data_IF_130594879142
#
_entry.id   IF_130594879142
#
_cell.length_a   1.000
_cell.length_b   1.000
_cell.length_c   1.000
_cell.angle_alpha   90.00
_cell.angle_beta   90.00
_cell.angle_gamma   90.00
#
_symmetry.space_group_name_H-M   'P 1'
#
loop_
_entity.id
_entity.type
_entity.pdbx_description
1 polymer ?
#
# COMPACT_ATOMS: atom_id res chain seq x y z
N UNK A 1 1.35 1.39 -5.62
CA UNK A 1 0.43 0.06 -5.00
C UNK A 1 0.09 -1.05 -5.68
N UNK A 2 0.25 -2.31 -5.46
CA UNK A 2 -0.17 -3.29 -6.20
C UNK A 2 0.36 -4.47 -6.65
N UNK A 3 -0.29 -5.58 -6.30
CA UNK A 3 -0.08 -7.30 -6.83
C UNK A 3 0.40 -7.68 -5.54
N UNK A 4 0.38 -9.01 -5.48
CA UNK A 4 0.67 -9.79 -4.23
C UNK A 4 1.77 -11.37 -4.37
N UNK A 5 2.49 -11.88 -3.84
CA UNK A 5 2.77 -13.04 -3.78
C UNK A 5 2.04 -14.29 -3.36
N UNK A 6 2.36 -13.98 -1.79
CA UNK A 6 1.20 -14.57 -1.13
C UNK A 6 -0.09 -13.91 -0.57
N UNK A 7 -0.76 -13.74 -1.61
CA UNK A 7 -2.31 -12.95 -1.10
C UNK A 7 -2.95 -13.57 -0.49
N UNK A 8 -3.90 -13.44 0.40
CA UNK A 8 -4.83 -13.41 1.37
C UNK A 8 -5.98 -14.35 0.67
N UNK A 9 -6.45 -14.27 -0.42
CA UNK A 9 -7.36 -14.84 -1.50
C UNK A 9 -6.61 -15.79 -2.30
N UNK A 10 -6.62 -17.16 -1.82
CA UNK A 10 -5.85 -18.44 -3.19
C UNK A 10 -6.42 -17.42 -4.72
N UNK A 11 -5.57 -18.08 -5.68
CA UNK A 11 -6.18 -18.12 -6.68
C UNK A 11 -6.68 -16.82 -7.58
N UNK A 12 -6.85 -15.52 -6.77
CA UNK A 12 -7.01 -14.37 -6.99
C UNK A 12 -5.88 -13.39 -7.45
N UNK A 13 -6.09 -12.20 -8.06
CA UNK A 13 -5.17 -10.96 -7.91
C UNK A 13 -5.72 -10.07 -7.06
N UNK A 14 -4.16 -9.38 -6.59
CA UNK A 14 -4.63 -8.14 -5.87
C UNK A 14 -5.36 -7.20 -6.77
N UNK A 15 -6.73 -6.55 -5.52
CA UNK A 15 -7.75 -5.68 -6.05
C UNK A 15 -6.94 -4.34 -7.31
N UNK A 16 -5.88 -3.98 -6.71
CA UNK A 16 -5.46 -3.22 -7.90
C UNK A 16 -4.93 -3.50 -9.58
N UNK A 17 -4.47 -5.04 -9.34
CA UNK A 17 -4.42 -5.47 -10.42
C UNK A 17 -5.31 -6.20 -10.94
N UNK A 18 -6.48 -6.85 -9.78
CA UNK A 18 -6.92 -7.45 -10.93
C UNK A 18 -8.54 -6.65 -11.34
N UNK A 19 -8.22 -5.20 -11.09
CA UNK A 19 -8.86 -3.74 -11.56
C UNK A 19 -8.93 -3.87 -13.16
N UNK A 20 -7.43 -4.04 -13.58
CA UNK A 20 -7.46 -3.72 -14.80
C UNK A 20 -6.27 -4.78 -15.17
N UNK A 21 -5.96 -6.20 -15.67
CA UNK A 21 -4.78 -6.94 -15.37
C UNK A 21 -4.15 -6.63 -17.05
N UNK A 22 -5.00 -6.79 -18.18
CA UNK A 22 -4.22 -6.23 -19.18
C UNK A 22 -3.66 -5.00 -19.14
N UNK A 23 -3.54 -4.03 -18.37
CA UNK A 23 -3.15 -2.45 -18.23
C UNK A 23 -1.81 -2.75 -16.92
N UNK A 24 -2.39 -3.42 -15.86
CA UNK A 24 -1.12 -4.15 -14.93
C UNK A 24 0.02 -5.30 -16.11
N UNK A 25 -0.41 -5.95 -16.59
CA UNK A 25 0.97 -6.59 -17.27
C UNK A 25 1.48 -6.08 -18.35
N UNK A 26 0.82 -5.07 -18.85
CA UNK A 26 1.46 -4.42 -19.73
C UNK A 26 2.69 -3.28 -19.00
N UNK A 27 2.39 -2.95 -18.52
CA UNK A 27 2.65 -2.14 -17.24
C UNK A 27 4.36 -3.29 -16.52
N UNK A 28 3.65 -4.13 -16.58
CA UNK A 28 5.18 -5.25 -15.71
C UNK A 28 5.63 -5.53 -16.98
N UNK A 29 5.55 -5.76 -18.20
CA UNK A 29 6.64 -6.23 -19.35
C UNK A 29 7.33 -4.76 -19.68
N UNK A 30 7.16 -3.42 -18.79
CA UNK A 30 7.38 -2.14 -19.69
C UNK A 30 9.03 -2.42 -19.27
N UNK A 31 9.91 -1.72 -19.72
CA UNK A 31 11.27 -0.78 -19.67
C UNK A 31 11.39 -0.10 -18.50
N UNK A 32 10.34 0.27 -18.32
CA UNK A 32 10.41 1.52 -16.85
C UNK A 32 10.75 0.75 -15.62
N UNK A 33 11.84 1.36 -15.20
CA UNK A 33 12.03 0.96 -13.51
C UNK A 33 10.89 0.80 -12.76
N UNK A 34 10.70 -0.41 -12.11
CA UNK A 34 9.81 -0.34 -11.50
C UNK A 34 10.04 -0.66 -9.72
N UNK A 35 9.10 -0.10 -8.81
CA UNK A 35 9.47 -0.62 -7.61
C UNK A 35 7.79 -1.11 -7.46
N UNK A 36 7.66 -2.23 -6.81
CA UNK A 36 6.69 -2.95 -6.48
C UNK A 36 6.00 -3.24 -5.10
N UNK A 37 5.19 -2.28 -4.14
CA UNK A 37 4.76 -2.22 -3.31
C UNK A 37 3.92 -3.07 -2.85
N UNK A 38 4.20 -4.31 -2.48
CA UNK A 38 3.20 -5.23 -2.75
C UNK A 38 2.00 -5.42 -1.21
N UNK A 39 1.02 -5.97 -1.59
CA UNK A 39 -0.25 -6.29 -0.42
C UNK A 39 0.41 -7.19 0.34
N UNK A 40 1.54 -8.05 0.25
CA UNK A 40 1.97 -8.82 1.40
C UNK A 40 2.79 -8.11 2.46
N UNK A 41 3.51 -6.44 2.07
CA UNK A 41 3.86 -5.62 3.03
C UNK A 41 2.77 -4.66 3.55
N UNK A 42 1.40 -4.59 2.45
CA UNK A 42 0.65 -3.52 3.52
C UNK A 42 -0.30 -3.59 3.25
N UNK A 43 -0.67 -5.40 3.69
CA UNK A 43 -2.00 -6.01 4.71
C UNK A 43 -1.07 -5.99 5.77
N UNK A 44 -0.98 -4.96 6.77
CA UNK A 44 -0.33 -5.70 8.14
C UNK A 44 -1.31 -4.57 9.12
N UNK A 45 -1.68 -5.22 10.04
CA UNK A 45 -2.05 -4.83 11.36
C UNK A 45 -1.69 -3.53 11.86
N UNK A 46 -0.16 -3.67 11.64
CA UNK A 46 0.86 -2.29 12.10
C UNK A 46 0.55 -0.83 11.35
N UNK A 47 -0.44 -1.15 10.03
CA UNK A 47 -0.85 0.14 9.46
C UNK A 47 -2.35 0.26 9.36
N UNK A 48 -3.47 -0.51 10.32
CA UNK A 48 -4.35 -0.25 10.77
C UNK A 48 -4.99 0.91 11.65
N UNK A 49 -5.75 1.57 11.09
CA UNK A 49 -6.63 3.14 11.56
C UNK A 49 -7.74 3.08 11.26
N UNK A 50 -8.25 3.27 12.88
CA UNK A 50 -9.79 3.29 13.48
C UNK A 50 -9.83 4.32 13.61
N UNK A 51 -11.21 4.49 14.91
CA UNK A 51 -11.64 6.04 15.15
C UNK A 51 -10.96 6.07 16.35
N UNK A 52 -10.42 5.06 17.02
CA UNK A 52 -9.87 5.59 18.43
C UNK A 52 -8.22 5.94 18.14
N UNK A 53 -7.35 5.86 16.63
CA UNK A 53 -6.28 5.55 16.57
C UNK A 53 -5.59 7.24 16.68
N UNK A 54 -4.35 7.48 16.94
CA UNK A 54 -4.24 8.90 17.57
C UNK A 54 -4.19 10.05 15.49
N UNK A 55 -3.71 9.01 14.78
CA UNK A 55 -3.85 9.29 13.37
C UNK A 55 -5.54 10.21 13.15
N UNK A 56 -6.58 9.74 12.86
CA UNK A 56 -7.98 10.25 13.37
C UNK A 56 -8.38 11.02 14.17
N UNK A 57 -8.32 11.15 15.05
CA UNK A 57 -7.77 12.19 16.25
C UNK A 57 -7.12 13.30 15.57
N UNK A 58 -5.93 13.25 15.26
CA UNK A 58 -5.22 14.58 14.76
C UNK A 58 -5.87 14.80 13.35
N UNK A 59 -6.54 14.32 12.61
CA UNK A 59 -7.39 14.44 11.57
C UNK A 59 -8.27 15.49 12.21
N UNK A 60 -9.34 14.67 12.73
CA UNK A 60 -10.40 15.71 13.94
C UNK A 60 -9.87 16.64 14.41
N UNK A 61 -9.01 17.18 15.11
CA UNK A 61 -8.43 18.24 15.56
C UNK A 61 -7.94 19.27 14.20
N UNK A 62 -7.24 18.97 12.76
CA UNK A 62 -6.80 19.72 12.13
C UNK A 62 -7.65 20.72 11.96
N UNK A 63 -7.01 21.83 11.76
CA UNK A 63 -7.69 23.07 11.22
C UNK A 63 -7.53 23.69 9.45
N UNK A 64 -6.99 22.25 8.68
CA UNK A 64 -6.84 22.48 7.57
C UNK A 64 -7.86 21.87 6.95
N UNK A 65 -8.45 22.33 5.90
CA UNK A 65 -9.73 21.98 4.91
C UNK A 65 -9.35 20.82 4.38
N UNK A 66 -8.69 20.38 3.76
CA UNK A 66 -8.24 19.02 2.86
C UNK A 66 -7.97 17.99 4.11
N UNK A 67 -8.00 18.03 5.48
CA UNK A 67 -7.65 17.22 6.37
C UNK A 67 -9.68 16.89 6.60
N UNK A 68 -10.54 17.75 6.49
CA UNK A 68 -11.75 17.41 6.65
C UNK A 68 -12.08 16.52 5.81
N UNK A 69 -11.76 16.65 4.39
CA UNK A 69 -11.87 16.04 3.33
C UNK A 69 -11.28 14.09 3.39
N UNK A 70 -10.37 14.44 4.29
CA UNK A 70 -10.09 12.91 4.46
C UNK A 70 -10.48 12.44 5.45
N UNK A 71 -11.01 12.78 6.67
CA UNK A 71 -11.80 12.60 7.85
C UNK A 71 -13.02 12.11 7.22
N UNK A 72 -13.61 12.70 6.37
CA UNK A 72 -14.57 12.43 5.91
C UNK A 72 -14.86 11.06 5.12
N UNK A 73 -13.75 10.96 4.15
CA UNK A 73 -13.69 9.65 3.41
C UNK A 73 -13.34 8.73 4.37
N UNK A 74 -12.84 8.60 5.85
CA UNK A 74 -12.60 7.67 6.93
C UNK A 74 -14.18 7.34 6.92
N UNK A 75 -14.68 8.13 7.58
CA UNK A 75 -16.08 8.35 8.16
C UNK A 75 -16.99 7.60 7.12
N UNK A 76 -17.06 8.09 6.16
CA UNK A 76 -17.82 6.74 4.97
C UNK A 76 -17.31 5.75 4.74
N UNK A 77 -16.11 5.39 4.82
CA UNK A 77 -15.74 3.95 4.67
C UNK A 77 -16.25 3.48 5.60
N UNK A 78 -15.94 4.00 7.26
CA UNK A 78 -16.24 2.91 7.96
C UNK A 78 -17.77 2.77 8.21
N UNK A 79 -18.55 3.57 8.17
CA UNK A 79 -20.23 3.62 8.09
C UNK A 79 -20.13 2.47 6.78
N UNK A 80 -19.64 2.31 5.65
CA UNK A 80 -20.18 1.36 4.52
C UNK A 80 -19.22 0.41 4.66
N UNK A 81 -18.42 -0.20 4.74
CA UNK A 81 -17.43 -1.12 4.96
C UNK A 81 -16.85 -2.01 6.06
N UNK A 82 -16.02 -1.06 7.12
CA UNK A 82 -15.95 -1.69 7.49
C UNK A 82 -14.82 -0.62 9.01
N UNK A 83 -15.06 -0.94 10.04
CA UNK A 83 -14.49 -0.06 11.23
C UNK A 83 -12.81 0.47 11.22
N UNK A 84 -12.28 0.00 10.51
CA UNK A 84 -10.89 0.46 10.18
C UNK A 84 -10.67 0.26 8.76
N UNK A 85 -9.29 0.67 8.53
CA UNK A 85 -8.76 1.01 7.26
C UNK A 85 -7.41 0.78 7.29
N UNK A 86 -6.53 -0.02 6.18
CA UNK A 86 -5.07 -0.20 5.79
C UNK A 86 -4.30 0.75 5.60
N UNK A 87 -3.32 1.77 5.81
CA UNK A 87 -2.60 2.61 5.04
C UNK A 87 -1.33 1.78 3.84
N UNK A 88 -2.30 1.37 2.79
CA UNK A 88 -1.27 0.66 1.34
C UNK A 88 -0.80 1.54 1.18
N UNK A 89 -1.64 2.76 0.19
CA UNK A 89 -0.86 3.99 -0.40
C UNK A 89 -0.15 4.73 0.09
N UNK A 90 -0.62 5.40 1.39
CA UNK A 90 0.36 6.06 1.80
C UNK A 90 1.79 5.82 2.29
N UNK A 91 1.64 3.94 3.04
CA UNK A 91 3.00 3.07 2.79
C UNK A 91 4.02 3.68 1.50
N UNK A 92 3.22 2.71 0.44
CA UNK A 92 3.57 3.01 -0.61
C UNK A 92 4.16 4.32 -1.36
N UNK A 93 3.41 5.48 -0.65
CA UNK A 93 3.91 6.85 -1.43
C UNK A 93 5.06 7.42 -0.41
N UNK A 94 5.52 6.55 0.56
CA UNK A 94 6.05 6.95 1.83
C UNK A 94 8.03 6.57 0.78
N UNK A 95 7.91 5.32 0.30
CA UNK A 95 9.06 4.70 -0.70
C UNK A 95 9.68 6.15 -1.42
N UNK A 96 8.64 7.02 -1.95
CA UNK A 96 9.09 7.95 -2.82
C UNK A 96 9.91 9.31 -2.28
N UNK A 97 9.22 9.44 -0.70
CA UNK A 97 9.92 10.98 0.05
C UNK A 97 10.75 10.21 0.88
N UNK A 98 10.53 9.25 1.33
CA UNK A 98 11.47 8.50 2.84
C UNK A 98 11.79 7.28 2.52
N UNK A 99 12.31 7.13 1.56
CA UNK A 99 12.71 5.65 1.34
C UNK A 99 13.26 4.49 2.40
N UNK A 100 13.61 4.94 3.67
CA UNK A 100 13.86 4.17 4.38
C UNK A 100 12.64 3.24 5.01
N UNK A 101 11.30 3.01 5.34
CA UNK A 101 10.52 2.64 5.71
C UNK A 101 9.89 1.40 5.07
N UNK A 102 10.39 1.25 3.34
CA UNK A 102 10.27 -0.02 2.52
C UNK A 102 11.13 -0.53 2.42
N UNK A 103 11.66 -1.49 2.83
CA UNK A 103 12.93 -2.87 2.61
C UNK A 103 12.46 -3.33 1.01
N UNK A 104 12.97 -2.98 -0.07
CA UNK A 104 12.77 -3.46 -1.51
C UNK A 104 14.07 -3.91 -1.84
N UNK A 105 14.11 -5.40 -2.40
CA UNK A 105 14.65 -6.30 -2.55
C UNK A 105 14.52 -6.99 -4.03
N UNK A 106 15.90 -7.06 -5.16
CA UNK A 106 15.62 -7.49 -6.28
C UNK A 106 15.42 -8.76 -6.47
N UNK A 107 14.23 -9.04 -6.86
CA UNK A 107 13.19 -10.37 -7.30
C UNK A 107 12.85 -10.78 -8.77
N UNK A 108 13.16 -11.95 -8.97
CA UNK A 108 12.44 -12.96 -10.14
C UNK A 108 11.08 -12.98 -9.62
N UNK A 109 10.43 -12.31 -10.64
CA UNK A 109 8.46 -12.88 -10.21
C UNK A 109 7.81 -12.98 -11.96
N UNK A 110 6.89 -13.15 -11.97
CA UNK A 110 6.09 -13.50 -13.20
C UNK A 110 4.83 -12.68 -12.53
N UNK A 111 4.08 -12.54 -13.77
CA UNK A 111 2.68 -12.06 -13.60
C UNK A 111 1.85 -12.42 -14.68
N UNK A 112 0.94 -13.43 -14.34
CA UNK A 112 -0.43 -14.04 -15.08
C UNK A 112 -0.89 -13.81 -16.14
N UNK A 113 -1.82 -14.16 -17.20
CA UNK A 113 -3.08 -13.03 -17.97
C UNK A 113 -3.74 -12.80 -16.32
N UNK A 114 -4.12 -13.94 -15.59
CA UNK A 114 -5.40 -13.28 -14.40
C UNK A 114 -4.91 -12.22 -13.73
N UNK A 115 -3.24 -11.89 -13.65
CA UNK A 115 -2.59 -10.70 -12.67
C UNK A 115 -1.98 -11.57 -10.93
N UNK A 116 -2.36 -12.33 -11.04
CA UNK A 116 -1.54 -13.68 -10.15
C UNK A 116 -0.13 -13.32 -10.51
N UNK A 117 0.59 -13.10 -9.26
CA UNK A 117 2.04 -12.64 -9.17
C UNK A 117 2.86 -13.65 -8.26
N UNK A 118 3.98 -14.38 -8.92
CA UNK A 118 4.65 -15.27 -8.41
C UNK A 118 6.29 -15.16 -8.64
N UNK A 119 6.86 -15.69 -7.44
CA UNK A 119 8.26 -15.97 -7.62
C UNK A 119 8.54 -17.00 -8.20
N UNK A 120 9.81 -16.69 -9.70
CA UNK A 120 10.15 -17.30 -10.57
C UNK A 120 11.25 -17.47 -10.84
N UNK A 121 12.46 -18.50 -11.18
CA UNK A 121 13.45 -17.87 -11.99
C UNK A 121 14.15 -17.39 -13.59
N UNK A 122 12.53 -18.05 -13.89
CA UNK A 122 12.32 -17.25 -15.41
C UNK A 122 11.58 -15.99 -15.37
N UNK A 123 11.20 -15.66 -14.51
CA UNK A 123 10.45 -14.46 -13.86
C UNK A 123 11.93 -12.94 -14.34
N UNK A 124 10.85 -12.17 -14.64
CA UNK A 124 11.64 -10.83 -14.77
C UNK A 124 12.06 -10.20 -13.38
N UNK A 125 13.38 -9.65 -13.09
CA UNK A 125 14.08 -9.15 -12.09
C UNK A 125 13.28 -7.42 -11.96
N UNK A 126 12.81 -7.52 -10.88
CA UNK A 126 11.75 -6.11 -10.21
C UNK A 126 12.81 -5.93 -8.76
N UNK A 127 12.42 -4.67 -8.52
CA UNK A 127 12.65 -4.51 -7.04
C UNK A 127 10.85 -4.65 -5.92
N UNK A 128 10.91 -5.53 -5.05
CA UNK A 128 9.93 -5.64 -4.72
C UNK A 128 10.28 -5.21 -3.31
N UNK A 129 9.16 -5.12 -2.68
CA UNK A 129 8.66 -4.92 -1.19
C UNK A 129 8.58 -6.16 -0.40
N UNK A 130 9.64 -6.54 0.73
CA UNK A 130 10.10 -7.99 1.57
C UNK A 130 9.64 -7.45 2.92
N UNK A 131 9.86 -5.95 3.31
CA UNK A 131 8.93 -5.89 4.57
C UNK A 131 9.30 -4.40 4.90
N UNK A 132 8.84 -3.95 6.28
CA UNK A 132 8.73 -2.24 6.05
C UNK A 132 8.74 -2.04 7.67
N UNK A 133 9.64 -0.69 7.98
CA UNK A 133 9.61 -0.63 9.55
C UNK A 133 8.34 0.72 9.55
N UNK A 134 6.96 -0.29 10.02
CA UNK A 134 5.77 -0.15 10.18
C UNK A 134 5.62 0.97 11.50
N UNK A 135 6.52 0.83 12.65
CA UNK A 135 6.70 1.61 14.03
C UNK A 135 6.95 3.05 13.85
N UNK A 136 8.44 3.22 12.76
CA UNK A 136 8.67 4.67 11.94
C UNK A 136 7.77 4.93 11.07
N UNK A 137 7.15 4.40 10.20
CA UNK A 137 6.41 4.71 9.27
C UNK A 137 5.13 5.69 10.33
N UNK A 138 4.40 4.82 10.94
CA UNK A 138 3.02 5.41 11.75
C UNK A 138 3.89 6.24 12.64
N UNK A 139 4.79 6.66 13.37
CA UNK A 139 5.42 7.79 14.21
C UNK A 139 5.66 8.98 13.30
N UNK A 140 5.99 8.67 11.85
CA UNK A 140 6.42 9.48 10.59
C UNK A 140 4.81 10.47 10.77
N UNK A 141 4.05 9.30 9.92
CA UNK A 141 2.28 10.01 10.10
C UNK A 141 2.12 10.86 10.82
N UNK A 142 2.20 10.37 12.65
CA UNK A 142 1.64 10.51 13.60
C UNK A 142 1.94 12.31 13.68
N UNK A 143 3.54 12.92 13.79
CA UNK A 143 4.04 14.02 14.01
C UNK A 143 4.08 14.65 12.67
N UNK A 144 3.81 14.52 11.58
CA UNK A 144 3.33 15.39 10.13
C UNK A 144 1.91 15.64 10.45
N UNK A 145 1.08 15.10 10.74
CA UNK A 145 -0.21 16.01 11.30
C UNK A 145 -0.14 17.01 11.85
N UNK A 146 0.83 17.83 12.46
CA UNK A 146 1.19 19.20 12.90
C UNK A 146 1.97 20.16 12.35
N UNK A 147 2.10 19.92 11.19
CA UNK A 147 2.68 20.80 10.39
C UNK A 147 2.24 20.69 8.84
N UNK A 148 1.01 19.89 8.45
CA UNK A 148 0.01 20.87 7.89
C UNK A 148 -1.23 21.86 8.63
#
# INVERSE_FOLDING_TARGET
MGGAINYRIKGVAEHNVRFDCKAALKVFHSKVCKRYVLSDTTYNPALEIDASHRIYHGLKESKIIVMGDILQSFENYFKAYFNSTMMHDPLTFSDVIEPQFINLEERKITMAESGIMNYSDKGLLQRVSVGADYPGFMEFLEHRQSFI
#
